data_IF_167212640259
#
_entry.id   IF_167212640259
#
_cell.length_a   1.000
_cell.length_b   1.000
_cell.length_c   1.000
_cell.angle_alpha   90.00
_cell.angle_beta   90.00
_cell.angle_gamma   90.00
#
_symmetry.space_group_name_H-M   'P 1'
#
loop_
_entity.id
_entity.type
_entity.pdbx_description
1 polymer ?
#
# COMPACT_ATOMS: atom_id res chain seq x y z
N UNK A 1 10.64 -13.38 -5.75
CA UNK A 1 10.08 -12.26 -4.57
C UNK A 1 9.74 -10.31 -5.18
N UNK A 2 9.05 -10.41 -4.97
CA UNK A 2 8.52 -8.71 -5.59
C UNK A 2 9.85 -7.85 -4.75
N UNK A 3 10.34 -6.67 -6.09
CA UNK A 3 11.31 -5.60 -5.10
C UNK A 3 11.49 -5.35 -4.39
N UNK A 4 10.34 -5.05 -3.37
CA UNK A 4 10.04 -4.22 -2.40
C UNK A 4 10.25 -5.47 -1.10
N UNK A 5 9.85 -6.31 -0.96
CA UNK A 5 10.22 -7.20 -0.07
C UNK A 5 11.39 -7.66 0.02
N UNK A 6 12.21 -7.74 -0.65
CA UNK A 6 13.69 -8.12 -0.96
C UNK A 6 14.15 -6.86 0.23
N UNK A 7 13.68 -5.64 -0.08
CA UNK A 7 14.52 -4.79 0.56
C UNK A 7 14.94 -4.67 2.23
N UNK A 8 13.24 -5.27 3.01
CA UNK A 8 13.47 -5.97 4.19
C UNK A 8 14.80 -6.97 4.46
N UNK A 9 14.94 -7.83 4.32
CA UNK A 9 16.10 -8.37 3.94
C UNK A 9 17.41 -8.00 4.11
N UNK A 10 17.86 -6.71 2.89
CA UNK A 10 18.87 -6.25 2.99
C UNK A 10 19.43 -4.97 3.75
N UNK A 11 18.31 -4.44 4.33
CA UNK A 11 17.94 -3.36 5.41
C UNK A 11 18.58 -4.59 6.66
N UNK A 12 18.30 -5.77 7.31
CA UNK A 12 18.78 -6.71 7.66
C UNK A 12 19.91 -7.25 7.81
N UNK A 13 20.55 -6.95 6.35
CA UNK A 13 22.00 -7.47 6.30
C UNK A 13 23.13 -6.24 6.64
N UNK A 14 22.09 -5.01 6.64
CA UNK A 14 23.06 -3.54 7.03
C UNK A 14 23.27 -3.18 6.08
N UNK A 15 22.95 -3.24 4.65
CA UNK A 15 22.64 -1.97 3.72
C UNK A 15 22.01 -0.87 3.70
N UNK A 16 22.62 0.53 3.23
CA UNK A 16 22.23 1.69 3.33
C UNK A 16 21.70 2.38 2.04
N UNK A 17 21.27 3.33 1.98
CA UNK A 17 21.33 4.30 0.73
C UNK A 17 20.00 4.61 0.07
N UNK A 18 20.36 4.82 -1.07
CA UNK A 18 19.30 5.02 -1.81
C UNK A 18 19.44 3.84 -2.93
N UNK A 19 18.02 3.09 -2.93
CA UNK A 19 18.04 2.46 -4.46
C UNK A 19 16.85 1.94 -5.16
N UNK A 20 17.04 1.81 -6.38
CA UNK A 20 16.06 1.73 -7.05
C UNK A 20 14.90 0.67 -7.23
N UNK A 21 13.69 0.63 -7.33
CA UNK A 21 12.43 -0.50 -7.22
C UNK A 21 11.91 -0.35 -8.60
N UNK A 22 10.78 -1.36 -8.86
CA UNK A 22 10.16 -1.21 -10.00
C UNK A 22 10.46 -1.09 -11.39
N UNK A 23 11.75 -1.71 -11.25
CA UNK A 23 12.36 -1.07 -12.91
C UNK A 23 13.02 0.26 -12.64
N UNK A 24 13.14 1.00 -11.77
CA UNK A 24 13.57 2.12 -11.88
C UNK A 24 12.27 3.28 -11.82
N UNK A 25 11.25 3.03 -11.61
CA UNK A 25 10.16 3.83 -11.62
C UNK A 25 9.81 4.61 -10.34
N UNK A 26 11.02 3.81 -9.16
CA UNK A 26 11.09 4.50 -7.69
C UNK A 26 11.88 4.26 -6.83
N UNK A 27 12.29 5.02 -5.76
CA UNK A 27 13.32 4.78 -5.17
C UNK A 27 12.69 4.47 -3.40
N UNK A 28 13.73 3.77 -2.88
CA UNK A 28 13.69 3.19 -1.61
C UNK A 28 14.91 3.95 -0.58
N UNK A 29 14.59 4.01 0.21
CA UNK A 29 15.65 4.72 1.20
C UNK A 29 15.91 3.03 2.23
N UNK A 30 17.17 2.71 2.19
CA UNK A 30 17.68 1.65 2.95
C UNK A 30 18.20 2.24 4.44
N UNK A 31 17.85 1.78 5.99
CA UNK A 31 18.26 1.82 6.55
C UNK A 31 17.80 1.21 7.94
N UNK A 32 18.30 0.72 8.84
CA UNK A 32 17.94 -0.16 10.24
C UNK A 32 16.37 0.00 10.31
N UNK A 33 16.00 0.94 10.12
CA UNK A 33 14.45 0.91 10.29
C UNK A 33 13.51 -0.02 9.45
N UNK A 34 14.17 -0.09 8.31
CA UNK A 34 13.70 -1.31 7.19
C UNK A 34 13.66 -2.81 7.56
N UNK A 35 14.44 -2.73 8.57
CA UNK A 35 15.08 -4.14 9.18
C UNK A 35 14.06 -4.90 10.29
N UNK A 36 12.75 -3.71 10.74
CA UNK A 36 12.34 -4.05 11.84
C UNK A 36 10.72 -4.35 11.74
N UNK A 37 10.07 -5.03 12.29
CA UNK A 37 8.60 -5.35 11.83
C UNK A 37 7.69 -4.86 13.00
N UNK A 38 7.13 -4.17 12.95
CA UNK A 38 6.25 -3.95 13.65
C UNK A 38 4.29 -4.38 13.52
N UNK A 39 4.13 -4.92 14.64
CA UNK A 39 2.93 -5.89 14.40
C UNK A 39 1.59 -5.03 15.11
N UNK A 40 0.49 -4.52 14.23
CA UNK A 40 -0.51 -3.72 14.86
C UNK A 40 -2.11 -4.34 15.05
N UNK A 41 -2.33 -4.05 16.24
CA UNK A 41 -3.40 -4.74 16.21
C UNK A 41 -4.64 -3.94 15.71
N UNK A 42 -5.36 -5.06 15.16
CA UNK A 42 -6.40 -4.57 13.66
C UNK A 42 -7.43 -3.77 14.37
N UNK A 43 -7.91 -4.22 15.94
CA UNK A 43 -8.82 -3.27 16.19
C UNK A 43 -8.68 -1.93 17.07
N UNK A 44 -7.27 -1.70 17.70
CA UNK A 44 -6.82 -0.73 17.89
C UNK A 44 -6.34 0.34 16.96
N UNK A 45 -5.65 -0.28 15.76
CA UNK A 45 -6.05 0.06 14.95
C UNK A 45 -6.64 0.86 13.64
N UNK A 46 -7.47 0.16 13.64
CA UNK A 46 -9.04 0.70 12.79
C UNK A 46 -9.41 1.93 13.94
N UNK A 47 -9.45 1.56 14.45
CA UNK A 47 -10.20 2.71 15.71
C UNK A 47 -9.13 3.92 16.30
N UNK A 48 -8.00 3.96 15.55
CA UNK A 48 -6.92 5.21 15.81
C UNK A 48 -6.09 5.46 14.30
N UNK A 49 -5.72 4.58 13.66
CA UNK A 49 -4.89 5.55 12.37
C UNK A 49 -5.22 4.94 11.16
N UNK A 50 -6.11 3.82 11.06
CA UNK A 50 -6.69 3.06 9.96
C UNK A 50 -7.76 3.93 9.53
N UNK A 51 -7.98 4.93 9.06
CA UNK A 51 -8.97 6.06 8.65
C UNK A 51 -9.43 5.53 7.50
N UNK A 52 -8.95 4.91 6.46
CA UNK A 52 -9.16 4.30 5.30
C UNK A 52 -9.96 2.91 5.67
N UNK A 53 -9.62 2.06 6.44
CA UNK A 53 -10.33 1.20 6.75
C UNK A 53 -11.04 1.26 7.75
N UNK A 54 -11.53 1.77 8.58
CA UNK A 54 -12.41 2.60 9.40
C UNK A 54 -13.88 2.70 8.55
N UNK A 55 -13.15 4.19 7.13
CA UNK A 55 -14.29 4.71 6.66
C UNK A 55 -14.79 3.45 5.35
N UNK A 56 -14.65 2.62 5.28
CA UNK A 56 -15.40 0.87 4.52
C UNK A 56 -15.73 0.35 5.63
N UNK A 57 -15.68 0.15 6.76
CA UNK A 57 -15.56 -0.93 7.63
C UNK A 57 -16.80 -1.36 7.61
N UNK A 58 -17.89 -0.38 7.36
CA UNK A 58 -19.72 -1.27 7.50
C UNK A 58 -20.12 -1.18 6.48
N UNK A 59 -19.12 -0.68 5.16
CA UNK A 59 -19.96 -0.76 3.83
C UNK A 59 -20.47 -2.59 3.01
N UNK A 60 -21.11 -2.54 2.55
CA UNK A 60 -21.80 -3.96 1.85
C UNK A 60 -21.48 -4.41 0.70
N UNK A 61 -20.59 -3.26 0.46
CA UNK A 61 -20.38 -4.01 -1.25
C UNK A 61 -18.83 -2.99 -1.81
N UNK A 62 -18.34 -3.40 -2.89
CA UNK A 62 -17.26 -3.02 -3.31
C UNK A 62 -17.56 -1.47 -3.82
N UNK A 63 -18.86 -1.79 -4.71
CA UNK A 63 -18.94 0.01 -4.90
C UNK A 63 -19.50 0.94 -3.66
N UNK A 64 -19.83 0.73 -2.71
CA UNK A 64 -20.10 1.19 -1.58
C UNK A 64 -18.81 2.12 -1.61
N UNK A 65 -17.79 1.21 -0.58
CA UNK A 65 -16.57 1.24 0.08
C UNK A 65 -15.70 1.89 -1.20
N UNK A 66 -16.08 1.94 -2.52
CA UNK A 66 -14.74 3.19 -3.40
C UNK A 66 -16.03 4.12 -3.59
N UNK A 67 -16.96 4.26 -3.39
CA UNK A 67 -17.56 5.92 -3.33
C UNK A 67 -16.94 6.75 -1.97
N UNK A 68 -17.34 5.71 -0.90
CA UNK A 68 -16.71 6.49 0.43
C UNK A 68 -14.79 6.83 -0.02
N UNK A 69 -14.14 5.85 -0.23
CA UNK A 69 -12.78 6.08 -0.55
C UNK A 69 -12.72 7.40 -1.49
N UNK A 70 -13.40 7.80 -2.69
CA UNK A 70 -13.68 8.70 -3.49
C UNK A 70 -14.14 10.12 -2.96
N UNK A 71 -15.03 9.98 -1.74
CA UNK A 71 -15.35 10.99 -1.06
C UNK A 71 -14.18 11.46 -0.41
N UNK A 72 -13.21 10.70 0.25
CA UNK A 72 -12.06 10.79 1.28
C UNK A 72 -10.64 11.38 0.17
N UNK A 73 -11.47 11.69 -1.28
CA UNK A 73 -10.18 12.07 -1.83
C UNK A 73 -9.18 10.99 -2.71
N UNK A 74 -9.38 9.49 -2.47
CA UNK A 74 -8.60 8.37 -2.41
C UNK A 74 -8.91 7.82 -3.59
N UNK A 75 -8.14 7.48 -4.35
CA UNK A 75 -8.38 6.71 -5.38
C UNK A 75 -8.10 5.47 -5.21
N UNK A 76 -8.42 4.52 -5.42
CA UNK A 76 -8.60 2.45 -5.04
C UNK A 76 -7.70 1.88 -5.97
N UNK A 77 -7.52 0.87 -5.93
CA UNK A 77 -6.94 -0.32 -6.87
C UNK A 77 -8.41 -0.81 -7.96
N UNK A 78 -9.72 -0.53 -7.06
CA UNK A 78 -10.60 -0.75 -7.90
C UNK A 78 -11.03 -0.01 -9.21
N UNK A 79 -10.22 1.02 -9.19
CA UNK A 79 -10.33 2.34 -10.19
C UNK A 79 -9.57 1.79 -11.07
N UNK A 80 -7.91 1.51 -10.62
CA UNK A 80 -7.16 0.88 -12.01
C UNK A 80 -7.81 -0.43 -12.83
N UNK A 81 -7.76 -0.96 -12.16
CA UNK A 81 -9.26 -1.91 -12.69
C UNK A 81 -9.96 -1.62 -13.59
N UNK A 82 -10.69 -1.30 -13.18
CA UNK A 82 -11.59 -0.85 -14.00
C UNK A 82 -11.27 0.12 -15.26
N UNK A 83 -10.61 0.76 -15.25
CA UNK A 83 -9.50 1.26 -16.53
C UNK A 83 -8.87 1.08 -17.15
N UNK A 84 -8.11 -0.30 -16.79
CA UNK A 84 -7.90 -1.67 -17.14
C UNK A 84 -8.43 -2.17 -18.53
N UNK A 85 -9.54 -2.24 -17.87
CA UNK A 85 -10.66 -3.31 -18.74
C UNK A 85 -11.56 -2.04 -19.86
N UNK A 86 -11.27 -1.31 -19.61
CA UNK A 86 -11.90 0.26 -20.68
C UNK A 86 -10.85 0.93 -21.30
N UNK A 87 -9.07 0.25 -21.24
CA UNK A 87 -8.15 0.63 -22.25
C UNK A 87 -7.68 -0.86 -22.63
N UNK A 88 -8.43 -1.37 -23.59
CA UNK A 88 -7.78 -2.63 -23.61
C UNK A 88 -6.49 -2.82 -24.70
N UNK A 89 -5.50 -3.26 -24.29
CA UNK A 89 -4.36 -3.24 -24.73
C UNK A 89 -3.99 -3.02 -25.77
N UNK A 90 -3.08 -1.36 -25.94
CA UNK A 90 -2.53 -1.22 -26.96
C UNK A 90 -1.54 -2.34 -27.47
#
# INVERSE_FOLDING_TARGET
PTEASAQALRCFRGERGVVAIRHGEREVALSPVGATTTYLDPRVTVATAARLAAAVYECGSLEEANDVLHSLGVRSELDLERERERSPSA
#
